data_IF_462664449313
#
_entry.id   IF_462664449313
#
_cell.length_a   1.000
_cell.length_b   1.000
_cell.length_c   1.000
_cell.angle_alpha   90.00
_cell.angle_beta   90.00
_cell.angle_gamma   90.00
#
_symmetry.space_group_name_H-M   'P 1'
#
loop_
_entity.id
_entity.type
_entity.pdbx_description
1 polymer ?
#
# COMPACT_ATOMS: atom_id res chain seq x y z
N UNK A 1 -18.13 9.65 1.14
CA UNK A 1 -18.20 8.40 2.21
C UNK A 1 -16.45 7.56 2.11
N UNK A 2 -16.07 7.59 2.84
CA UNK A 2 -14.53 6.60 2.62
C UNK A 2 -14.97 5.15 2.07
N UNK A 3 -14.50 4.82 1.65
CA UNK A 3 -14.64 3.33 0.68
C UNK A 3 -13.98 2.41 1.58
N UNK A 4 -14.58 1.54 2.16
CA UNK A 4 -14.69 0.14 3.31
C UNK A 4 -13.69 -1.02 2.55
N UNK A 5 -12.61 -1.37 2.91
CA UNK A 5 -11.83 -2.59 2.41
C UNK A 5 -11.48 -3.60 3.35
N UNK A 6 -11.62 -5.13 3.31
CA UNK A 6 -11.47 -5.96 4.33
C UNK A 6 -10.28 -6.61 3.83
N UNK A 7 -9.29 -6.07 4.55
CA UNK A 7 -7.97 -6.65 4.64
C UNK A 7 -8.10 -8.29 4.63
N UNK A 8 -6.65 -9.10 3.76
CA UNK A 8 -6.72 -10.47 3.95
C UNK A 8 -6.54 -11.15 5.64
N UNK A 9 -6.48 -10.42 6.55
CA UNK A 9 -6.42 -10.90 7.51
C UNK A 9 -8.17 -10.59 8.41
N UNK A 10 -8.91 -9.83 7.13
CA UNK A 10 -10.59 -9.21 8.01
C UNK A 10 -10.39 -8.01 8.84
N UNK A 11 -9.40 -7.38 8.97
CA UNK A 11 -9.59 -5.83 9.32
C UNK A 11 -10.26 -5.27 8.41
N UNK A 12 -11.21 -4.11 8.26
CA UNK A 12 -11.38 -2.94 8.17
C UNK A 12 -10.65 -2.05 7.84
N UNK A 13 -10.14 -1.43 6.81
CA UNK A 13 -9.43 -0.64 6.34
C UNK A 13 -9.97 0.46 5.80
N UNK A 14 -10.02 1.47 5.87
CA UNK A 14 -10.47 2.91 5.49
C UNK A 14 -9.53 3.33 4.19
N UNK A 15 -10.29 3.93 3.08
CA UNK A 15 -9.61 4.22 2.19
C UNK A 15 -10.50 5.56 1.67
N UNK A 16 -10.40 6.60 2.02
CA UNK A 16 -10.60 7.75 2.37
C UNK A 16 -10.78 8.48 1.11
N UNK A 17 -11.08 9.61 0.19
CA UNK A 17 -11.02 10.00 -0.79
C UNK A 17 -9.55 11.09 -0.98
N UNK A 18 -9.75 11.90 0.65
CA UNK A 18 -8.57 12.61 0.98
C UNK A 18 -7.03 11.83 0.17
N UNK A 19 -6.82 10.64 0.69
CA UNK A 19 -5.83 9.59 0.66
C UNK A 19 -5.27 9.14 -0.42
N UNK A 20 -6.72 9.38 -1.56
CA UNK A 20 -6.87 8.88 -2.96
C UNK A 20 -6.14 10.13 -3.66
N UNK A 21 -6.69 11.49 -3.29
CA UNK A 21 -6.28 12.86 -3.65
C UNK A 21 -4.92 12.68 -3.27
N UNK A 22 -4.29 12.43 -2.01
CA UNK A 22 -3.09 13.22 -1.71
C UNK A 22 -2.21 11.73 -2.59
N UNK A 23 -2.87 10.32 -2.36
CA UNK A 23 -1.41 9.25 -3.25
C UNK A 23 -1.51 9.96 -5.34
N UNK A 24 -2.30 10.71 -6.21
CA UNK A 24 -2.31 10.98 -6.81
C UNK A 24 -1.42 12.11 -7.28
N UNK A 25 -1.39 13.16 -5.76
CA UNK A 25 -0.80 14.31 -6.04
C UNK A 25 1.17 14.38 -5.50
N UNK A 26 1.47 12.92 -4.84
CA UNK A 26 2.28 12.95 -4.30
C UNK A 26 3.23 11.52 -5.41
N UNK A 27 2.61 11.21 -5.36
CA UNK A 27 2.47 9.66 -6.78
C UNK A 27 2.33 9.55 -7.75
N UNK A 28 2.24 10.56 -9.05
CA UNK A 28 1.79 10.55 -10.20
C UNK A 28 2.70 9.73 -10.85
N UNK A 29 3.77 9.49 -10.54
CA UNK A 29 4.73 8.28 -11.17
C UNK A 29 3.72 7.09 -10.69
N UNK A 30 3.55 6.41 -10.18
CA UNK A 30 2.31 5.67 -10.08
C UNK A 30 1.59 5.18 -11.41
N UNK A 31 1.09 6.15 -11.50
CA UNK A 31 0.15 5.99 -13.08
C UNK A 31 0.63 5.70 -14.16
N UNK A 32 1.97 6.44 -14.52
CA UNK A 32 2.48 6.50 -15.47
C UNK A 32 3.30 5.26 -15.57
N UNK A 33 3.95 4.81 -14.42
CA UNK A 33 5.17 3.71 -14.52
C UNK A 33 4.04 2.50 -14.87
N UNK A 34 3.14 2.57 -14.06
CA UNK A 34 2.04 1.53 -14.04
C UNK A 34 1.23 1.14 -15.15
N UNK A 35 1.25 2.44 -15.60
CA UNK A 35 0.12 2.94 -17.02
C UNK A 35 -1.49 2.57 -16.50
N UNK A 36 -1.99 3.40 -15.46
CA UNK A 36 -3.12 3.30 -15.21
C UNK A 36 -3.79 4.20 -14.83
N UNK A 37 -5.04 4.02 -15.06
CA UNK A 37 -6.14 5.56 -14.77
C UNK A 37 -6.27 5.37 -13.04
N UNK A 38 -6.97 6.63 -12.94
CA UNK A 38 -7.01 6.74 -11.46
C UNK A 38 -8.19 5.79 -11.06
N UNK A 39 -9.09 5.05 -11.54
CA UNK A 39 -9.98 4.01 -11.09
C UNK A 39 -9.24 2.87 -11.20
N UNK A 40 -8.06 2.58 -11.92
CA UNK A 40 -7.73 1.21 -11.98
C UNK A 40 -6.24 1.35 -10.65
N UNK A 41 -5.58 2.16 -10.43
CA UNK A 41 -4.93 2.67 -9.24
C UNK A 41 -5.63 2.12 -7.73
N UNK A 42 -6.82 2.66 -7.68
CA UNK A 42 -7.86 2.71 -6.53
C UNK A 42 -8.26 0.99 -6.35
N UNK A 43 -8.69 0.43 -7.41
CA UNK A 43 -8.64 -1.03 -7.55
C UNK A 43 -7.13 -1.94 -7.19
N UNK A 44 -6.48 -1.22 -7.73
CA UNK A 44 -4.97 -1.61 -7.34
C UNK A 44 -4.66 -1.52 -5.57
N UNK A 45 -4.99 -0.63 -5.11
CA UNK A 45 -4.72 -0.56 -3.62
C UNK A 45 -5.78 -1.38 -3.42
N UNK A 46 -7.21 -1.07 -3.19
CA UNK A 46 -7.96 -2.42 -2.90
C UNK A 46 -7.43 -3.84 -3.03
N UNK A 47 -6.75 -4.14 -3.69
CA UNK A 47 -6.54 -5.95 -4.55
C UNK A 47 -5.22 -5.77 -3.44
N UNK A 48 -4.32 -4.91 -3.22
CA UNK A 48 -2.92 -5.27 -2.53
C UNK A 48 -3.46 -5.00 -0.94
N UNK A 49 -4.40 -4.66 -0.34
CA UNK A 49 -5.10 -4.72 0.94
C UNK A 49 -5.89 -5.71 0.98
N UNK A 50 -6.58 -6.71 -0.07
CA UNK A 50 -7.32 -7.89 0.24
C UNK A 50 -6.72 -9.10 0.05
N UNK A 51 -5.59 -9.01 -0.92
CA UNK A 51 -4.47 -10.06 -1.15
C UNK A 51 -3.49 -9.41 -1.42
N UNK A 52 -2.74 -9.23 -0.43
CA UNK A 52 -0.89 -8.97 -0.28
C UNK A 52 -0.59 -9.93 -0.66
N UNK A 53 1.17 -10.08 -1.56
CA UNK A 53 1.88 -10.86 -1.18
C UNK A 53 2.59 -10.83 0.33
N UNK A 54 3.04 -9.92 0.39
CA UNK A 54 3.87 -9.62 1.98
C UNK A 54 3.05 -8.90 2.66
N UNK A 55 2.75 -9.02 4.10
CA UNK A 55 2.76 -7.59 4.84
C UNK A 55 3.48 -7.40 6.24
N UNK A 56 3.92 -6.40 6.60
CA UNK A 56 4.95 -5.80 7.10
C UNK A 56 3.91 -5.02 8.79
N UNK A 57 4.93 -5.00 9.25
CA UNK A 57 4.21 -3.65 10.55
C UNK A 57 5.76 -3.21 11.09
N UNK A 58 5.72 -1.77 11.50
CA UNK A 58 6.62 -0.98 12.00
C UNK A 58 6.33 -0.66 13.78
N UNK A 59 7.51 -0.06 14.02
CA UNK A 59 7.22 0.31 15.19
C UNK A 59 5.70 1.30 15.87
N UNK A 60 5.52 1.95 15.00
CA UNK A 60 4.26 2.80 14.99
C UNK A 60 3.06 1.91 14.92
N UNK A 61 3.13 0.80 14.87
CA UNK A 61 2.21 -0.24 14.43
C UNK A 61 1.51 0.04 13.58
N UNK A 62 1.90 0.30 12.04
CA UNK A 62 1.63 1.14 10.78
C UNK A 62 2.22 -0.23 10.13
N UNK A 63 0.81 -0.96 8.93
CA UNK A 63 0.80 -1.99 8.20
C UNK A 63 1.35 -1.71 6.75
N UNK A 64 2.23 -2.36 6.25
CA UNK A 64 2.99 -2.46 4.74
C UNK A 64 2.02 -3.14 4.10
N UNK A 65 1.27 -3.34 3.31
CA UNK A 65 0.80 -4.23 2.32
C UNK A 65 1.76 -3.51 0.91
N UNK A 66 1.82 -5.27 0.72
CA UNK A 66 3.22 -5.09 -0.47
C UNK A 66 2.31 -6.44 -1.59
N UNK A 67 2.23 -5.63 -2.58
CA UNK A 67 2.11 -6.64 -3.88
C UNK A 67 2.98 -6.31 -4.67
N UNK A 68 3.74 -7.51 -5.33
CA UNK A 68 4.88 -7.62 -6.54
C UNK A 68 4.18 -7.02 -7.73
N UNK A 69 4.81 -6.20 -8.47
CA UNK A 69 4.53 -5.89 -9.81
C UNK A 69 5.73 -5.65 -10.57
N UNK A 70 6.50 -6.99 -11.70
CA UNK A 70 7.57 -6.79 -11.78
C UNK A 70 8.47 -6.82 -11.17
N UNK A 71 9.43 -5.82 -11.15
CA UNK A 71 11.03 -5.48 -10.70
C UNK A 71 10.46 -4.63 -9.49
N UNK A 72 9.16 -3.84 -9.16
CA UNK A 72 8.80 -3.06 -8.18
C UNK A 72 7.73 -3.82 -7.28
N UNK A 73 7.46 -2.99 -6.23
CA UNK A 73 6.17 -3.33 -5.31
C UNK A 73 5.44 -2.47 -5.07
N UNK A 74 3.90 -2.67 -5.56
CA UNK A 74 3.10 -1.42 -4.47
C UNK A 74 3.07 -1.47 -3.13
N UNK A 75 3.26 -0.49 -2.39
CA UNK A 75 3.69 -0.07 -0.66
C UNK A 75 2.65 0.19 -0.48
N UNK A 76 1.32 -0.18 0.35
CA UNK A 76 -0.03 0.43 0.75
C UNK A 76 0.20 0.77 2.04
N UNK A 77 1.12 1.85 2.77
CA UNK A 77 0.68 2.15 4.12
C UNK A 77 -0.67 2.39 4.84
N UNK A 78 -1.25 1.64 6.12
CA UNK A 78 -2.28 1.71 6.51
C UNK A 78 -1.59 1.89 7.78
N UNK A 79 -2.58 3.26 8.56
CA UNK A 79 -1.88 3.22 9.76
C UNK A 79 -3.20 3.90 10.97
N UNK A 80 -3.75 2.88 11.70
CA UNK A 80 -4.74 3.54 12.22
C UNK A 80 -5.76 3.11 11.99
N UNK A 81 -6.31 1.83 10.99
CA UNK A 81 -6.81 1.42 10.42
C UNK A 81 -7.73 2.19 9.29
N UNK A 82 -6.87 3.30 8.52
CA UNK A 82 -6.61 4.41 7.54
C UNK A 82 -5.85 4.18 6.81
N UNK A 83 -5.70 4.09 5.45
CA UNK A 83 -4.99 4.30 4.07
C UNK A 83 -4.10 5.64 4.20
N UNK A 84 -2.75 5.80 4.71
CA UNK A 84 -2.06 6.91 4.80
C UNK A 84 -1.37 7.22 3.21
N UNK A 85 -0.71 6.15 2.48
CA UNK A 85 -0.66 6.57 1.31
C UNK A 85 -0.69 5.48 0.22
N UNK A 86 0.27 5.32 -0.37
CA UNK A 86 0.73 4.13 -1.27
C UNK A 86 1.71 4.64 -2.52
N UNK A 87 2.81 3.83 -2.87
CA UNK A 87 3.84 4.22 -3.52
C UNK A 87 4.35 2.94 -4.25
N UNK A 88 5.45 3.03 -5.36
CA UNK A 88 6.18 1.59 -5.73
C UNK A 88 7.52 2.17 -4.83
N UNK A 89 7.98 1.08 -4.90
CA UNK A 89 9.54 0.79 -4.00
C UNK A 89 10.49 -0.68 -5.21
N UNK A 90 11.46 -0.22 -5.13
CA UNK A 90 12.10 -1.15 -5.77
C UNK A 90 12.71 -2.14 -5.24
N UNK A 91 13.24 -3.18 -5.57
CA UNK A 91 14.22 -4.95 -4.71
C UNK A 91 15.00 -3.78 -3.50
N UNK A 92 15.58 -2.64 -4.16
CA UNK A 92 16.91 -2.18 -3.45
C UNK A 92 16.24 -1.31 -2.28
N UNK A 93 15.30 -0.85 -2.32
CA UNK A 93 14.06 0.00 -1.58
C UNK A 93 13.67 -1.15 -0.25
N UNK A 94 12.93 -2.07 -1.13
CA UNK A 94 12.39 -3.31 0.03
C UNK A 94 13.37 -3.96 0.90
N UNK A 95 14.93 -4.34 0.19
CA UNK A 95 15.78 -4.98 1.26
C UNK A 95 16.35 -4.03 2.07
N UNK A 96 16.08 -2.85 2.24
CA UNK A 96 16.57 -1.32 3.18
C UNK A 96 15.56 -1.58 4.25
N UNK A 97 14.33 -1.25 3.63
CA UNK A 97 13.16 -1.18 4.67
C UNK A 97 12.89 -2.32 5.47
N UNK A 98 12.84 -4.16 5.09
CA UNK A 98 13.28 -4.94 5.86
C UNK A 98 14.24 -5.13 7.00
N UNK A 99 15.60 -4.41 6.97
CA UNK A 99 16.14 -3.99 7.42
C UNK A 99 16.12 -3.25 8.81
N UNK A 100 15.72 -1.91 8.38
CA UNK A 100 15.58 -0.81 9.19
C UNK A 100 14.14 -0.22 9.58
N UNK A 101 13.87 -1.00 9.33
CA UNK A 101 12.01 -0.31 9.02
C UNK A 101 11.03 -0.88 9.51
N UNK A 102 11.03 -2.23 8.92
CA UNK A 102 9.67 -3.50 9.18
C UNK A 102 10.02 -4.50 10.53
N UNK A 103 9.57 -4.20 11.56
CA UNK A 103 9.85 -5.15 12.72
C UNK A 103 9.38 -6.44 12.55
N UNK A 104 8.66 -6.66 11.63
CA UNK A 104 7.82 -8.23 11.83
C UNK A 104 7.04 -8.29 10.47
N UNK A 105 7.11 -9.45 10.11
CA UNK A 105 6.07 -10.40 8.72
C UNK A 105 4.68 -10.67 9.44
N UNK A 106 3.59 -10.18 9.15
CA UNK A 106 2.43 -10.94 9.26
C UNK A 106 1.82 -11.67 8.17
N UNK A 107 2.50 -11.77 6.55
CA UNK A 107 2.38 -12.72 5.96
C UNK A 107 2.42 -13.10 4.68
#
# INVERSE_FOLDING_TARGET
>A
MPLRVKAFDGLLVELPNEAIEHILRKHPDMLSILNLTKGQLVQKIINTIEKPDEVYIDIYNARYFLKRTNDLYINVIVGGGTVRTTYLISTDTYARMRRIKWLRRLF
#
